data_IF_736649277883
#
_entry.id   IF_736649277883
#
_cell.length_a   1.000
_cell.length_b   1.000
_cell.length_c   1.000
_cell.angle_alpha   90.00
_cell.angle_beta   90.00
_cell.angle_gamma   90.00
#
_symmetry.space_group_name_H-M   'P 1'
#
loop_
_entity.id
_entity.type
_entity.pdbx_description
1 polymer ?
#
# COMPACT_ATOMS: atom_id res chain seq x y z
N UNK A 1 -17.49 14.41 -7.56
CA UNK A 1 -17.35 14.34 -6.57
C UNK A 1 -15.84 13.35 -6.71
N UNK A 2 -15.01 13.89 -6.24
CA UNK A 2 -13.85 13.50 -6.40
C UNK A 2 -13.15 12.71 -5.25
N UNK A 3 -11.66 11.66 -5.44
CA UNK A 3 -11.49 10.91 -4.32
C UNK A 3 -11.22 12.07 -3.38
N UNK A 4 -11.43 13.10 -3.40
CA UNK A 4 -10.86 13.93 -2.65
C UNK A 4 -11.68 14.28 -1.38
N UNK A 5 -12.76 13.37 -1.76
CA UNK A 5 -13.71 13.86 -0.70
C UNK A 5 -14.10 12.32 0.16
N UNK A 6 -12.72 11.02 0.04
CA UNK A 6 -12.88 9.88 0.92
C UNK A 6 -12.21 10.60 1.98
N UNK A 7 -12.72 9.90 2.86
CA UNK A 7 -11.72 10.56 4.05
C UNK A 7 -11.54 9.00 4.16
N UNK A 8 -10.18 8.55 4.27
CA UNK A 8 -9.92 7.28 4.84
C UNK A 8 -9.83 6.60 6.16
N UNK A 9 -10.04 8.46 6.82
CA UNK A 9 -9.92 7.54 8.53
C UNK A 9 -11.23 6.98 8.30
N UNK A 10 -12.50 7.10 8.09
CA UNK A 10 -13.99 6.93 8.26
C UNK A 10 -14.23 5.72 7.43
N UNK A 11 -13.18 4.82 6.86
CA UNK A 11 -13.48 3.26 6.37
C UNK A 11 -13.02 2.32 7.27
N UNK A 12 -13.85 1.68 7.15
CA UNK A 12 -13.77 0.16 8.04
C UNK A 12 -12.10 -0.62 7.39
N UNK A 13 -11.67 -1.29 8.34
CA UNK A 13 -10.34 -2.42 7.29
C UNK A 13 -10.21 -2.52 6.24
N UNK A 14 -11.55 -3.23 5.80
CA UNK A 14 -11.89 -3.85 4.05
C UNK A 14 -11.63 -2.98 3.04
N UNK A 15 -12.81 -1.77 3.56
CA UNK A 15 -12.24 -0.47 2.55
C UNK A 15 -11.57 -0.19 2.73
N UNK A 16 -10.96 0.32 3.77
CA UNK A 16 -9.67 0.81 3.87
C UNK A 16 -8.50 0.36 2.50
N UNK A 17 -8.32 -0.96 2.88
CA UNK A 17 -7.42 -1.78 2.44
C UNK A 17 -7.88 -1.62 0.60
N UNK A 18 -9.27 -2.02 0.58
CA UNK A 18 -9.84 -1.66 -0.83
C UNK A 18 -9.22 -0.70 -1.77
N UNK A 19 -9.32 1.18 -0.93
CA UNK A 19 -9.15 1.94 -1.44
C UNK A 19 -7.86 2.11 -1.66
N UNK A 20 -6.92 1.37 -0.74
CA UNK A 20 -5.30 1.87 -0.88
C UNK A 20 -4.90 1.21 -2.31
N UNK A 21 -5.84 -0.24 -2.59
CA UNK A 21 -5.06 -0.79 -3.74
C UNK A 21 -6.03 0.23 -4.79
N UNK A 22 -6.73 0.93 -4.85
CA UNK A 22 -6.94 1.75 -5.90
C UNK A 22 -6.38 3.04 -5.86
N UNK A 23 -5.80 3.11 -4.81
CA UNK A 23 -4.68 4.34 -4.79
C UNK A 23 -3.37 3.98 -5.07
N UNK A 24 -2.62 2.62 -4.78
CA UNK A 24 -1.66 2.58 -5.53
C UNK A 24 -1.56 1.74 -7.05
N UNK A 25 -2.75 1.82 -7.28
CA UNK A 25 -3.06 1.21 -8.64
C UNK A 25 -2.74 3.11 -9.46
N UNK A 26 -2.98 4.10 -8.80
CA UNK A 26 -2.91 5.16 -9.47
C UNK A 26 -1.96 6.42 -9.78
N UNK A 27 -0.89 5.77 -8.57
CA UNK A 27 -0.05 5.98 -7.82
C UNK A 27 0.52 7.40 -6.87
N UNK A 28 -0.79 6.94 -6.17
CA UNK A 28 -1.34 8.03 -5.35
C UNK A 28 -0.73 8.16 -3.80
N UNK A 29 0.97 8.61 -3.88
CA UNK A 29 1.73 7.93 -2.65
C UNK A 29 1.32 8.62 -1.53
N UNK A 30 0.56 9.74 -1.66
CA UNK A 30 0.63 10.30 -0.12
C UNK A 30 -0.57 9.78 0.01
N UNK A 31 -1.59 9.31 -0.06
CA UNK A 31 -2.54 8.52 -0.06
C UNK A 31 -2.36 6.84 0.39
N UNK A 32 -1.58 6.39 -0.08
CA UNK A 32 -1.23 5.58 0.37
C UNK A 32 0.04 5.17 1.65
N UNK A 33 0.78 6.52 2.31
CA UNK A 33 1.04 6.94 3.72
C UNK A 33 -0.07 7.05 4.67
N UNK A 34 -0.76 7.44 4.04
CA UNK A 34 -1.64 7.65 4.80
C UNK A 34 -2.41 6.54 5.37
N UNK A 35 -2.91 5.74 4.24
CA UNK A 35 -3.72 4.56 4.62
C UNK A 35 -2.72 3.37 5.35
N UNK A 36 -1.37 3.62 4.87
CA UNK A 36 -0.50 2.65 5.73
C UNK A 36 -0.30 3.44 7.09
N UNK A 37 -0.33 4.52 7.55
CA UNK A 37 -0.15 4.72 8.93
C UNK A 37 -1.05 4.63 9.48
N UNK A 38 -2.64 4.87 9.14
CA UNK A 38 -4.10 4.55 9.62
C UNK A 38 -3.80 3.12 9.98
N UNK A 39 -3.62 1.99 8.95
CA UNK A 39 -3.65 0.97 9.25
C UNK A 39 -3.14 -0.15 10.97
N UNK A 40 -1.78 1.18 10.77
CA UNK A 40 -0.55 1.12 11.84
C UNK A 40 -1.23 1.53 13.03
N UNK A 41 -2.01 2.71 13.18
CA UNK A 41 -2.40 3.23 13.96
C UNK A 41 -3.69 1.70 14.47
N UNK A 42 -4.26 1.78 13.84
CA UNK A 42 -5.78 0.53 14.00
C UNK A 42 -5.14 -1.04 14.80
N UNK A 43 -3.80 -0.88 14.89
CA UNK A 43 -3.04 -2.31 15.59
C UNK A 43 -3.22 -3.19 14.37
N UNK A 44 -2.93 -2.76 13.61
CA UNK A 44 -1.92 -4.08 12.22
C UNK A 44 -0.73 -4.00 12.56
N UNK A 45 -0.21 -5.72 12.29
CA UNK A 45 1.03 -5.50 12.27
C UNK A 45 1.64 -5.08 10.45
N UNK A 46 3.22 -4.50 10.65
CA UNK A 46 3.59 -4.10 9.34
C UNK A 46 4.17 -4.99 8.36
N UNK A 47 3.92 -6.25 8.65
CA UNK A 47 4.20 -7.46 7.73
C UNK A 47 2.56 -7.70 7.00
N UNK A 48 1.69 -7.55 8.13
CA UNK A 48 0.49 -7.70 7.43
C UNK A 48 -0.03 -6.28 6.34
N UNK A 49 0.23 -5.18 7.08
CA UNK A 49 -0.12 -3.65 6.43
C UNK A 49 0.53 -3.96 4.71
N UNK A 50 2.06 -4.94 4.97
CA UNK A 50 2.62 -5.10 3.79
C UNK A 50 2.22 -5.55 2.73
N UNK A 51 1.80 -6.73 3.59
CA UNK A 51 1.13 -8.27 2.31
C UNK A 51 -0.40 -7.62 1.94
N UNK A 52 -1.30 -6.87 2.76
CA UNK A 52 -2.96 -7.11 2.33
C UNK A 52 -2.60 -5.92 1.48
N UNK A 53 -1.97 -4.62 1.76
CA UNK A 53 -2.26 -3.74 1.40
C UNK A 53 -1.71 -3.21 0.03
N UNK A 54 -0.25 -3.15 0.22
CA UNK A 54 1.03 -3.12 -1.09
C UNK A 54 1.19 -3.90 -1.51
N UNK A 55 1.38 -5.54 -1.23
CA UNK A 55 1.46 -6.35 -2.49
C UNK A 55 0.59 -7.19 -3.11
N UNK A 56 -0.52 -6.70 -2.17
CA UNK A 56 -1.46 -7.20 -3.31
C UNK A 56 -2.41 -6.26 -4.18
N UNK A 57 -2.31 -5.42 -3.98
CA UNK A 57 -2.04 -3.65 -4.59
C UNK A 57 -1.43 -3.99 -6.35
N UNK A 58 0.44 -4.18 -5.89
CA UNK A 58 1.41 -4.48 -6.68
C UNK A 58 0.64 -5.50 -7.80
N UNK A 59 0.24 -6.72 -6.85
CA UNK A 59 -0.25 -8.05 -7.41
C UNK A 59 -1.30 -7.31 -8.88
N UNK A 60 -2.28 -6.96 -8.97
CA UNK A 60 -2.99 -6.83 -9.70
C UNK A 60 -2.67 -5.46 -10.62
N UNK A 61 -1.67 -4.40 -9.96
CA UNK A 61 -1.04 -3.52 -10.94
C UNK A 61 -0.38 -4.58 -12.08
N UNK A 62 0.32 -5.94 -11.51
CA UNK A 62 1.39 -6.48 -12.40
C UNK A 62 0.38 -7.37 -13.17
N UNK A 63 -0.83 -7.89 -13.09
CA UNK A 63 -1.63 -8.88 -13.83
C UNK A 63 -2.23 -7.73 -14.96
N UNK A 64 -2.71 -6.44 -15.00
CA UNK A 64 -2.69 -5.56 -15.61
C UNK A 64 -1.86 -4.88 -16.72
N UNK A 65 -0.37 -5.33 -16.01
CA UNK A 65 0.47 -4.88 -17.12
C UNK A 65 0.48 -5.98 -18.08
N UNK A 66 0.95 -7.14 -17.61
CA UNK A 66 0.79 -8.23 -18.33
C UNK A 66 -0.21 -8.56 -19.43
N UNK A 67 -1.17 -8.06 -18.97
CA UNK A 67 -2.47 -8.09 -20.05
C UNK A 67 -2.45 -6.96 -21.14
N UNK A 68 -1.47 -5.78 -20.61
CA UNK A 68 -1.47 -4.72 -22.22
C UNK A 68 -2.36 -3.67 -21.42
N UNK A 69 -3.11 -3.90 -20.27
CA UNK A 69 -3.71 -2.51 -19.89
C UNK A 69 -3.08 -1.44 -19.23
N UNK A 70 -2.33 -1.73 -18.67
CA UNK A 70 -0.98 -0.79 -17.90
C UNK A 70 -0.17 -0.80 -18.91
N UNK A 71 0.99 0.45 -18.97
CA UNK A 71 2.38 0.98 -19.76
C UNK A 71 3.18 0.94 -18.33
N UNK A 72 4.39 0.65 -18.78
CA UNK A 72 5.71 0.96 -18.32
C UNK A 72 5.28 2.27 -17.30
N UNK A 73 5.22 3.48 -17.52
CA UNK A 73 5.08 4.96 -16.86
C UNK A 73 3.90 4.23 -16.09
N UNK A 74 2.93 3.64 -16.18
CA UNK A 74 1.87 3.92 -15.34
C UNK A 74 2.59 2.65 -13.94
N UNK A 75 3.00 1.34 -14.31
CA UNK A 75 3.59 0.74 -13.59
C UNK A 75 4.47 1.28 -12.52
N UNK A 76 5.31 2.35 -13.15
CA UNK A 76 6.24 2.90 -12.08
C UNK A 76 5.75 3.95 -11.47
N UNK A 77 4.62 4.45 -11.42
CA UNK A 77 3.73 5.37 -11.07
C UNK A 77 3.43 4.07 -9.13
N UNK A 78 3.07 3.13 -9.94
CA UNK A 78 2.02 2.41 -8.90
C UNK A 78 3.33 2.18 -7.92
N UNK A 79 4.61 1.72 -8.81
CA UNK A 79 5.91 1.34 -7.63
C UNK A 79 6.59 2.49 -6.90
N UNK A 80 6.34 3.66 -7.13
CA UNK A 80 6.51 4.36 -6.65
C UNK A 80 5.58 4.98 -5.09
N UNK A 81 4.70 4.63 -5.67
CA UNK A 81 3.27 5.02 -4.67
C UNK A 81 3.61 3.72 -3.35
N UNK A 82 3.97 2.55 -3.54
CA UNK A 82 4.36 1.52 -3.02
C UNK A 82 5.59 2.35 -2.08
N UNK A 83 6.48 2.49 -2.83
CA UNK A 83 7.75 2.54 -2.15
C UNK A 83 7.50 4.08 -0.82
N UNK A 84 6.73 4.95 -1.07
CA UNK A 84 6.29 5.55 -0.46
C UNK A 84 5.30 5.16 1.21
N UNK A 85 4.69 4.05 1.12
CA UNK A 85 4.28 2.88 2.40
C UNK A 85 5.38 2.24 3.09
N UNK A 86 6.27 1.50 1.90
CA UNK A 86 7.76 1.01 2.25
C UNK A 86 8.59 1.84 3.10
N UNK A 87 8.25 2.92 2.59
CA UNK A 87 9.25 3.66 3.50
C UNK A 87 9.09 3.94 5.15
N UNK A 88 7.45 3.89 5.62
CA UNK A 88 6.88 3.85 6.79
C UNK A 88 7.19 2.24 7.66
N UNK A 89 7.09 1.76 6.69
CA UNK A 89 7.05 0.42 6.49
C UNK A 89 8.46 -0.58 7.08
N UNK A 90 9.20 0.00 6.85
CA UNK A 90 10.62 -0.48 6.57
C UNK A 90 11.24 -0.64 7.91
N UNK A 91 11.37 0.38 8.89
CA UNK A 91 12.26 0.13 10.21
C UNK A 91 11.49 -0.53 11.19
N UNK A 92 9.99 -0.48 10.94
CA UNK A 92 9.05 -1.71 11.31
C UNK A 92 9.31 -2.80 11.37
N UNK A 93 9.45 -3.60 10.22
CA UNK A 93 9.66 -4.77 9.37
C UNK A 93 11.16 -5.74 9.73
N UNK A 94 12.07 -3.94 9.80
CA UNK A 94 13.44 -4.66 9.90
C UNK A 94 13.62 -4.99 11.55
N UNK A 95 12.69 -3.92 12.48
CA UNK A 95 13.02 -3.98 14.17
C UNK A 95 12.28 -5.89 14.16
N UNK A 96 10.96 -6.39 13.47
CA UNK A 96 10.70 -7.51 13.71
C UNK A 96 11.58 -8.92 12.87
N UNK A 97 12.27 -8.10 11.61
CA UNK A 97 12.85 -9.06 11.11
C UNK A 97 14.62 -9.66 11.65
N UNK A 98 14.72 -8.11 12.47
CA UNK A 98 16.48 -8.66 13.06
C UNK A 98 15.57 -9.48 13.79
N UNK A 99 15.01 -9.49 14.89
CA UNK A 99 14.90 -10.22 16.14
C UNK A 99 14.18 -11.61 15.82
N UNK A 100 13.30 -11.57 14.42
CA UNK A 100 12.78 -13.10 13.71
C UNK A 100 14.36 -13.82 12.97
N UNK A 101 14.86 -12.95 12.75
CA UNK A 101 16.60 -13.51 11.98
C UNK A 101 17.07 -14.02 13.01
N UNK A 102 17.16 -13.24 13.98
CA UNK A 102 17.83 -13.85 15.42
C UNK A 102 19.59 -14.25 14.92
N UNK A 103 19.36 -13.84 13.75
CA UNK A 103 21.12 -14.40 13.42
C UNK A 103 21.80 -12.85 13.33
#
# INVERSE_FOLDING_TARGET
MTDDDIDLRALADDDLVAQMHDDLYDGLADEIAEGTNLLLERGWGPDRVLNDALVEGMRIVGIDFRDGILFVPEVLLAANSMKAGMEILRPLLAETGAERMGT
#
